data_IF_321270152925
#
_entry.id   IF_321270152925
#
_cell.length_a   1.000
_cell.length_b   1.000
_cell.length_c   1.000
_cell.angle_alpha   90.00
_cell.angle_beta   90.00
_cell.angle_gamma   90.00
#
_symmetry.space_group_name_H-M   'P 1'
#
loop_
_entity.id
_entity.type
_entity.pdbx_description
1 polymer ?
#
# COMPACT_ATOMS: atom_id res chain seq x y z
N UNK A 1 7.68 12.64 5.77
CA UNK A 1 7.65 11.24 5.04
C UNK A 1 8.67 11.10 4.65
N UNK A 2 9.81 9.87 5.40
CA UNK A 2 11.27 9.93 4.85
C UNK A 2 11.08 8.97 4.05
N UNK A 3 11.47 9.28 2.31
CA UNK A 3 11.71 8.66 1.25
C UNK A 3 12.59 7.13 1.27
N UNK A 4 13.54 7.62 2.62
CA UNK A 4 14.67 6.40 2.64
C UNK A 4 13.89 4.79 3.53
N UNK A 5 12.80 5.24 4.08
CA UNK A 5 12.11 4.01 4.97
C UNK A 5 10.95 2.92 3.77
N UNK A 6 10.69 4.05 2.60
CA UNK A 6 10.29 3.22 1.24
C UNK A 6 10.82 2.21 0.86
N UNK A 7 11.98 2.80 0.70
CA UNK A 7 13.27 2.28 -0.03
C UNK A 7 14.03 1.44 0.51
N UNK A 8 13.63 1.35 2.44
CA UNK A 8 14.20 0.24 2.82
C UNK A 8 13.11 -1.10 2.92
N UNK A 9 12.24 -0.73 2.92
CA UNK A 9 10.63 -1.78 2.82
C UNK A 9 11.07 -2.35 1.26
N UNK A 10 11.26 -1.85 0.61
CA UNK A 10 11.01 -2.63 -0.97
C UNK A 10 12.54 -3.06 -0.97
N UNK A 11 13.45 -3.31 -0.45
CA UNK A 11 14.96 -3.39 -0.61
C UNK A 11 14.62 -5.08 -0.02
N UNK A 12 13.77 -4.90 1.37
CA UNK A 12 13.58 -6.36 2.07
C UNK A 12 12.36 -7.25 1.32
N UNK A 13 13.02 -8.09 0.55
CA UNK A 13 11.87 -9.17 -0.02
C UNK A 13 11.05 -9.74 0.69
N UNK A 14 11.10 -9.71 2.04
CA UNK A 14 10.06 -10.54 3.10
C UNK A 14 8.44 -9.65 3.33
N UNK A 15 8.16 -9.18 1.60
CA UNK A 15 7.15 -9.20 1.33
C UNK A 15 6.09 -9.45 2.48
N UNK A 16 5.24 -8.68 2.54
CA UNK A 16 3.98 -8.60 3.18
C UNK A 16 3.73 -8.73 4.61
N UNK A 17 4.14 -8.24 5.82
CA UNK A 17 4.32 -8.90 6.80
C UNK A 17 3.43 -8.25 7.17
N UNK A 18 2.50 -8.86 8.58
CA UNK A 18 1.32 -8.25 9.53
C UNK A 18 1.47 -6.70 9.54
N UNK A 19 1.91 -5.76 8.94
CA UNK A 19 2.60 -4.45 9.25
C UNK A 19 2.38 -3.60 7.82
N UNK A 20 2.40 -4.76 7.10
CA UNK A 20 3.15 -3.70 5.65
C UNK A 20 1.97 -4.38 4.60
N UNK A 21 1.20 -3.37 3.62
CA UNK A 21 0.60 -4.05 2.94
C UNK A 21 0.30 -3.48 1.61
N UNK A 22 0.40 -4.29 0.34
CA UNK A 22 0.86 -3.50 -1.22
C UNK A 22 -0.66 -3.20 -2.00
N UNK A 23 -1.30 -2.26 -2.63
CA UNK A 23 -2.11 -2.21 -3.11
C UNK A 23 -1.84 -1.35 -4.49
N UNK A 24 -2.60 -1.92 -5.56
CA UNK A 24 -2.46 -0.92 -6.77
C UNK A 24 -3.09 -0.08 -6.75
N UNK A 25 -2.54 1.55 -7.71
CA UNK A 25 -3.38 2.32 -8.26
C UNK A 25 -5.30 1.75 -8.00
N UNK A 26 -5.30 1.37 -8.85
CA UNK A 26 -6.73 0.76 -8.98
C UNK A 26 -7.61 0.42 -8.28
N UNK A 27 -7.15 0.32 -7.11
CA UNK A 27 -8.31 0.24 -5.53
C UNK A 27 -8.58 1.54 -5.31
N UNK A 28 -8.40 2.65 -5.65
CA UNK A 28 -8.91 4.25 -5.49
C UNK A 28 -9.87 4.71 -7.13
N UNK A 29 -10.23 3.36 -7.83
CA UNK A 29 -10.62 3.82 -8.76
C UNK A 29 -12.17 3.42 -8.74
N UNK A 30 -12.60 2.51 -8.34
CA UNK A 30 -14.33 1.81 -8.11
C UNK A 30 -14.45 2.33 -6.53
N UNK A 31 -16.16 2.66 -6.38
CA UNK A 31 -16.14 2.90 -5.11
C UNK A 31 -16.60 1.67 -4.08
N UNK A 32 -16.59 0.56 -4.31
CA UNK A 32 -16.36 -0.83 -4.07
C UNK A 32 -14.85 -1.24 -3.47
N UNK A 33 -14.27 -0.77 -4.57
CA UNK A 33 -12.38 -0.85 -3.85
C UNK A 33 -11.74 -0.49 -3.06
N UNK A 34 -12.69 1.04 -2.89
CA UNK A 34 -12.26 1.79 -1.94
C UNK A 34 -13.24 1.76 -0.46
N UNK A 35 -14.31 0.93 -0.93
CA UNK A 35 -14.87 0.49 0.47
C UNK A 35 -13.82 -0.53 1.48
N UNK A 36 -13.43 -1.78 0.72
CA UNK A 36 -12.60 -2.76 0.70
C UNK A 36 -11.10 -2.10 1.17
N UNK A 37 -10.98 -1.14 0.58
CA UNK A 37 -9.54 -0.05 1.32
C UNK A 37 -9.78 0.45 2.73
N UNK A 38 -11.17 0.82 3.16
CA UNK A 38 -11.57 1.27 4.57
C UNK A 38 -11.13 -0.05 5.70
N UNK A 39 -12.07 -0.93 4.87
CA UNK A 39 -12.00 -2.32 5.77
C UNK A 39 -10.80 -2.21 5.88
N UNK A 40 -9.72 -2.79 5.32
CA UNK A 40 -8.33 -3.03 5.20
C UNK A 40 -7.75 -2.29 6.18
N UNK A 41 -7.97 -0.68 6.44
CA UNK A 41 -6.90 0.24 7.31
C UNK A 41 -7.73 -0.32 8.68
N UNK A 42 -8.95 -0.11 8.63
CA UNK A 42 -9.65 -0.27 9.82
C UNK A 42 -8.83 -2.05 10.63
N UNK A 43 -8.89 -3.06 10.08
CA UNK A 43 -8.48 -4.14 9.93
C UNK A 43 -7.13 -3.83 10.80
N UNK A 44 -5.86 -3.42 9.43
CA UNK A 44 -3.99 -2.57 9.97
C UNK A 44 -4.17 -2.27 11.40
N UNK A 45 -5.08 -1.18 11.40
CA UNK A 45 -5.39 -0.38 12.68
C UNK A 45 -5.79 -1.12 14.05
N UNK A 46 -6.37 -2.34 13.85
CA UNK A 46 -7.15 -2.94 15.69
C UNK A 46 -6.03 -3.66 15.37
N UNK A 47 -5.20 -4.24 14.61
CA UNK A 47 -4.38 -5.65 15.07
C UNK A 47 -3.20 -4.77 15.60
N UNK A 48 -2.50 -4.36 14.99
CA UNK A 48 -0.70 -3.99 15.36
C UNK A 48 -0.35 -2.72 15.09
N UNK A 49 -1.01 -2.10 14.39
CA UNK A 49 -0.94 -1.15 13.47
C UNK A 49 -0.12 -1.36 12.01
N UNK A 50 0.07 -0.46 11.18
CA UNK A 50 1.24 -0.57 9.88
C UNK A 50 1.11 0.37 8.67
N UNK A 51 1.09 0.17 7.57
CA UNK A 51 1.70 0.88 6.47
C UNK A 51 0.44 0.26 5.79
N UNK A 52 -0.23 0.86 4.24
CA UNK A 52 -0.47 0.46 3.26
C UNK A 52 0.17 1.51 2.38
N UNK A 53 1.04 0.67 1.17
CA UNK A 53 1.54 1.65 -0.04
C UNK A 53 0.40 1.55 -1.01
N UNK A 54 -0.07 2.83 -1.85
CA UNK A 54 -0.79 2.54 -2.77
C UNK A 54 -0.05 3.05 -3.73
N UNK A 55 0.11 1.87 -5.18
CA UNK A 55 0.69 2.35 -6.53
C UNK A 55 2.13 1.24 -6.00
N UNK A 56 1.90 0.19 -5.54
CA UNK A 56 2.90 -0.92 -5.66
C UNK A 56 2.08 -2.33 -6.29
N UNK A 57 2.59 -2.80 -6.98
CA UNK A 57 2.20 -4.31 -7.62
C UNK A 57 2.37 -5.17 -6.21
N UNK A 58 1.68 -6.38 -6.35
CA UNK A 58 1.62 -7.90 -5.22
C UNK A 58 3.04 -8.30 -5.00
N UNK A 59 4.01 -8.20 -6.46
CA UNK A 59 5.61 -8.19 -5.98
C UNK A 59 6.52 -7.42 -5.94
N UNK A 60 5.81 -6.46 -5.19
CA UNK A 60 6.47 -5.24 -4.46
C UNK A 60 7.41 -4.02 -5.57
N UNK A 61 6.34 -3.87 -6.61
CA UNK A 61 7.30 -3.25 -7.60
C UNK A 61 6.57 -2.12 -8.04
N UNK A 62 6.71 -0.71 -8.65
CA UNK A 62 6.42 0.44 -8.50
C UNK A 62 5.72 0.14 -9.68
N UNK A 63 4.38 0.84 -9.85
CA UNK A 63 3.56 0.95 -10.96
C UNK A 63 3.69 1.87 -11.89
N UNK A 64 4.34 2.89 -11.54
CA UNK A 64 5.28 4.23 -11.94
C UNK A 64 3.81 5.01 -12.62
N UNK A 65 3.00 4.93 -12.07
CA UNK A 65 1.42 6.01 -12.49
C UNK A 65 1.56 7.13 -11.04
N UNK A 66 2.02 8.64 -11.28
CA UNK A 66 1.62 9.78 -10.78
C UNK A 66 0.13 9.75 -10.25
N UNK A 67 -0.58 9.31 -9.40
CA UNK A 67 -2.14 9.38 -9.02
C UNK A 67 -2.62 10.84 -8.89
N UNK A 68 -1.77 11.79 -9.30
CA UNK A 68 -2.44 13.24 -9.42
C UNK A 68 -1.24 14.21 -10.48
N UNK A 69 -2.03 13.84 -11.58
CA UNK A 69 -1.57 14.85 -12.71
C UNK A 69 -1.82 15.91 -11.86
N UNK A 70 -1.15 17.03 -11.25
CA UNK A 70 -1.21 18.07 -11.31
C UNK A 70 -1.01 18.73 -12.86
#
# INVERSE_FOLDING_TARGET
MNFNLIYEILKNPDKENLRIEYKQFGILDKKESKKKLVHEIVGISNKYGGHILIGITENGKFEGKIPFSV
#
